data_IF_006864393316
#
_entry.id   IF_006864393316
#
_cell.length_a   1.000
_cell.length_b   1.000
_cell.length_c   1.000
_cell.angle_alpha   90.00
_cell.angle_beta   90.00
_cell.angle_gamma   90.00
#
_symmetry.space_group_name_H-M   'P 1'
#
loop_
_entity.id
_entity.type
_entity.pdbx_description
1 polymer ?
#
# COMPACT_ATOMS: atom_id res chain seq x y z
N UNK A 1 46.26 1.68 1.47
CA UNK A 1 44.95 1.62 1.45
C UNK A 1 45.47 -0.24 0.84
N UNK A 2 45.38 -1.02 2.50
CA UNK A 2 45.53 -3.03 1.83
C UNK A 2 44.24 -3.27 1.29
N UNK A 3 44.93 -4.11 0.51
CA UNK A 3 44.01 -5.25 -0.66
C UNK A 3 44.03 -6.49 0.44
N UNK A 4 42.86 -6.84 0.65
CA UNK A 4 42.13 -7.85 1.85
C UNK A 4 42.17 -8.94 0.74
N UNK A 5 43.17 -9.61 0.26
CA UNK A 5 42.90 -10.85 -0.16
C UNK A 5 42.57 -11.97 0.53
N UNK A 6 41.56 -12.44 0.60
CA UNK A 6 41.51 -13.91 1.59
C UNK A 6 42.09 -14.71 0.96
N UNK A 7 43.01 -15.32 1.48
CA UNK A 7 43.91 -16.76 1.07
C UNK A 7 43.34 -17.97 0.63
N UNK A 8 42.40 -18.17 -0.21
CA UNK A 8 41.83 -19.30 -0.75
C UNK A 8 42.68 -21.13 -0.62
N UNK A 9 42.67 -21.14 0.72
CA UNK A 9 43.47 -22.62 1.05
C UNK A 9 43.03 -23.56 0.02
N UNK A 10 44.25 -23.84 -0.59
CA UNK A 10 44.38 -25.30 -1.76
C UNK A 10 44.35 -26.12 -0.55
N UNK A 11 43.18 -26.49 -0.16
CA UNK A 11 42.94 -28.01 0.73
C UNK A 11 43.08 -29.01 -1.00
N UNK A 12 43.77 -29.79 -0.76
CA UNK A 12 43.87 -30.68 -1.50
C UNK A 12 42.34 -31.65 -1.85
N UNK A 13 42.22 -31.70 -2.78
CA UNK A 13 40.63 -32.16 -3.15
C UNK A 13 40.62 -33.83 -3.53
N UNK A 14 41.13 -34.16 -2.53
CA UNK A 14 40.48 -35.73 -1.77
C UNK A 14 39.05 -35.65 -2.14
N UNK A 15 39.04 -36.71 -3.59
CA UNK A 15 37.45 -36.62 -4.14
C UNK A 15 36.06 -36.34 -3.15
N UNK A 16 35.68 -35.52 -2.76
CA UNK A 16 34.63 -35.37 -1.74
C UNK A 16 33.39 -35.89 -2.89
N UNK A 17 32.91 -37.32 -2.80
CA UNK A 17 31.76 -37.48 -3.74
C UNK A 17 30.69 -36.43 -2.94
N UNK A 18 30.05 -35.74 -3.93
CA UNK A 18 28.97 -34.92 -3.97
C UNK A 18 27.77 -35.78 -3.43
N UNK A 19 27.46 -35.91 -2.34
CA UNK A 19 26.56 -36.65 -1.71
C UNK A 19 24.83 -35.96 -2.54
N UNK A 20 24.45 -36.04 -3.68
CA UNK A 20 23.40 -35.65 -4.00
C UNK A 20 22.46 -36.54 -3.50
N UNK A 21 21.51 -36.01 -2.57
CA UNK A 21 20.51 -36.32 -2.21
C UNK A 21 19.32 -36.29 -3.35
N UNK A 22 18.93 -37.71 -3.88
CA UNK A 22 17.94 -37.36 -4.93
C UNK A 22 16.60 -37.77 -3.59
N UNK A 23 15.54 -36.51 -3.56
CA UNK A 23 14.29 -36.92 -2.91
C UNK A 23 13.57 -37.50 -3.73
N UNK A 24 12.77 -38.28 -3.39
CA UNK A 24 11.68 -38.91 -3.93
C UNK A 24 11.00 -38.19 -4.63
N UNK A 25 10.44 -38.41 -5.35
CA UNK A 25 9.64 -37.74 -6.73
C UNK A 25 8.48 -37.00 -5.89
N UNK A 26 7.50 -37.16 -5.00
CA UNK A 26 6.78 -37.19 -4.27
C UNK A 26 7.11 -36.01 -3.08
N UNK A 27 7.93 -35.95 -2.57
CA UNK A 27 8.78 -34.92 -1.63
C UNK A 27 9.47 -33.57 -2.64
N UNK A 28 9.25 -34.02 -3.75
CA UNK A 28 10.12 -32.92 -4.57
C UNK A 28 8.88 -32.40 -5.46
N UNK A 29 7.83 -32.59 -5.70
CA UNK A 29 6.53 -32.03 -5.95
C UNK A 29 5.41 -31.44 -4.51
N UNK A 30 5.72 -32.04 -3.27
CA UNK A 30 5.39 -31.67 -2.20
C UNK A 30 6.34 -30.14 -2.02
N UNK A 31 7.25 -30.36 -2.29
CA UNK A 31 9.01 -29.22 -1.95
C UNK A 31 8.12 -28.10 -2.79
N UNK A 32 7.87 -28.23 -4.28
CA UNK A 32 7.93 -27.26 -5.24
C UNK A 32 6.05 -26.82 -4.98
N UNK A 33 5.23 -27.81 -4.49
CA UNK A 33 4.15 -26.98 -4.06
C UNK A 33 4.06 -25.68 -2.74
N UNK A 34 4.77 -26.48 -2.01
CA UNK A 34 5.14 -25.53 -0.89
C UNK A 34 6.00 -24.00 -0.99
N UNK A 35 6.75 -24.06 -2.18
CA UNK A 35 7.37 -23.09 -2.59
C UNK A 35 6.56 -21.84 -3.32
N UNK A 36 5.64 -22.35 -4.50
CA UNK A 36 4.50 -21.56 -5.11
C UNK A 36 3.48 -21.04 -4.26
N UNK A 37 3.08 -21.65 -2.98
CA UNK A 37 2.53 -21.68 -2.15
C UNK A 37 3.04 -20.18 -1.28
N UNK A 38 3.88 -20.28 -1.01
CA UNK A 38 4.65 -19.26 -0.07
C UNK A 38 5.10 -18.08 -1.19
N UNK A 39 5.22 -18.38 -2.33
CA UNK A 39 5.55 -17.25 -3.58
C UNK A 39 4.43 -16.52 -3.75
N UNK A 40 2.89 -17.27 -3.80
CA UNK A 40 1.86 -16.86 -4.19
C UNK A 40 1.30 -15.84 -2.87
N UNK A 41 1.42 -16.31 -1.49
CA UNK A 41 1.35 -15.68 0.13
C UNK A 41 2.38 -14.38 0.44
N UNK A 42 3.82 -14.40 -0.53
CA UNK A 42 4.60 -13.26 -0.63
C UNK A 42 3.31 -11.93 -1.42
N UNK A 43 3.37 -12.60 -3.20
CA UNK A 43 2.70 -11.32 -3.60
C UNK A 43 1.66 -11.31 -3.37
N UNK A 44 0.50 -12.17 -2.73
CA UNK A 44 -0.79 -11.05 -2.35
C UNK A 44 -0.43 -10.72 -1.10
N UNK A 45 0.63 -10.77 0.22
CA UNK A 45 0.77 -9.38 1.01
C UNK A 45 1.57 -8.74 0.04
N UNK A 46 2.10 -8.77 -0.68
CA UNK A 46 2.83 -7.03 -1.48
C UNK A 46 1.55 -6.31 -1.86
N UNK A 47 0.43 -7.54 -2.47
CA UNK A 47 -0.73 -6.56 -3.34
C UNK A 47 -1.94 -6.20 -1.76
N UNK A 48 -1.64 -7.05 -1.07
CA UNK A 48 -2.62 -6.15 0.33
C UNK A 48 -1.65 -5.41 1.03
N UNK A 49 -0.39 -4.95 0.59
CA UNK A 49 0.19 -4.03 1.51
C UNK A 49 0.12 -2.33 0.41
N UNK A 50 -0.11 -2.73 -1.01
CA UNK A 50 -0.40 -1.65 -2.12
C UNK A 50 -2.20 -1.04 -2.59
N UNK A 51 -2.54 -1.62 -1.76
CA UNK A 51 -3.87 -1.34 -1.85
C UNK A 51 -5.04 -2.63 -2.42
N UNK A 52 -4.64 -3.66 -2.51
CA UNK A 52 -5.39 -5.07 -3.07
C UNK A 52 -5.74 -4.77 -4.19
N UNK A 53 -6.67 -5.49 -5.21
CA UNK A 53 -6.60 -6.25 -6.27
C UNK A 53 -6.80 -4.85 -7.11
N UNK A 54 -7.85 -3.95 -6.30
CA UNK A 54 -7.94 -2.57 -7.50
C UNK A 54 -6.72 -2.18 -7.32
N UNK A 55 -6.13 -2.47 -8.82
CA UNK A 55 -4.92 -1.60 -9.34
C UNK A 55 -5.44 -0.11 -9.82
N UNK A 56 -5.13 0.60 -8.87
CA UNK A 56 -5.23 2.18 -9.05
C UNK A 56 -5.02 2.67 -10.29
N UNK A 57 -5.87 2.74 -10.84
CA UNK A 57 -5.57 3.32 -12.94
C UNK A 57 -4.06 4.08 -12.70
N UNK A 58 -3.38 4.73 -13.85
CA UNK A 58 -2.37 5.12 -13.63
C UNK A 58 -2.90 6.94 -13.45
N UNK A 59 -4.05 7.40 -13.25
CA UNK A 59 -4.69 8.46 -13.21
C UNK A 59 -4.64 8.90 -11.57
N UNK A 60 -5.24 7.60 -11.17
CA UNK A 60 -5.54 7.88 -9.62
C UNK A 60 -4.27 7.90 -8.98
N UNK A 61 -3.39 6.39 -9.62
CA UNK A 61 -1.59 6.81 -8.95
C UNK A 61 -1.00 8.11 -9.21
N UNK A 62 -0.93 9.05 -10.37
CA UNK A 62 -0.57 10.21 -10.10
C UNK A 62 -1.55 11.34 -9.46
N UNK A 63 -2.75 11.46 -8.90
CA UNK A 63 -3.45 12.39 -8.32
C UNK A 63 -2.23 11.81 -6.38
N UNK A 64 -2.16 10.81 -6.06
CA UNK A 64 -1.85 10.29 -4.68
C UNK A 64 -0.46 11.03 -4.61
N UNK A 65 0.15 10.75 -5.57
CA UNK A 65 1.27 11.36 -5.90
C UNK A 65 1.68 13.36 -5.72
N UNK A 66 0.46 13.74 -5.72
CA UNK A 66 0.70 15.06 -6.19
C UNK A 66 1.16 15.84 -4.52
N UNK A 67 1.84 16.78 -3.90
CA UNK A 67 1.52 17.64 -2.89
C UNK A 67 0.31 18.32 -2.70
N UNK A 68 0.00 18.41 -1.35
CA UNK A 68 -1.47 19.13 -1.01
C UNK A 68 -1.65 20.62 -2.01
N UNK A 69 -0.64 21.64 -2.28
CA UNK A 69 -0.40 22.67 -2.59
C UNK A 69 -0.80 22.32 -4.05
N UNK A 70 -0.32 21.41 -4.96
CA UNK A 70 -0.37 20.56 -6.27
C UNK A 70 -1.67 20.41 -6.30
N UNK A 71 -2.27 19.70 -5.79
CA UNK A 71 -3.51 19.16 -5.85
C UNK A 71 -4.41 20.21 -5.46
N UNK A 72 -4.45 21.12 -4.67
CA UNK A 72 -5.76 22.39 -4.59
C UNK A 72 -5.33 23.00 -6.15
N UNK A 73 -4.03 23.51 -6.86
CA UNK A 73 -4.34 24.10 -7.82
C UNK A 73 -4.77 23.66 -9.15
N UNK A 74 -4.29 22.53 -9.04
CA UNK A 74 -5.19 21.18 -9.99
C UNK A 74 -6.36 21.44 -10.35
N UNK A 75 -7.45 21.24 -8.43
CA UNK A 75 -8.54 21.42 -8.04
C UNK A 75 -8.98 22.97 -8.75
N UNK A 76 -8.22 23.57 -8.39
CA UNK A 76 -8.83 25.46 -8.38
C UNK A 76 -9.05 25.35 -10.27
N UNK A 77 -7.74 25.24 -11.59
CA UNK A 77 -8.30 25.20 -12.55
C UNK A 77 -9.35 24.12 -13.24
N UNK A 78 -9.59 23.21 -12.37
CA UNK A 78 -10.65 21.90 -12.90
C UNK A 78 -11.92 22.98 -12.72
N UNK A 79 -12.19 23.31 -11.80
CA UNK A 79 -13.22 24.03 -11.32
C UNK A 79 -13.46 25.90 -12.23
N UNK A 80 -12.67 26.29 -12.86
CA UNK A 80 -12.66 27.66 -13.48
C UNK A 80 -12.92 26.80 -14.83
N UNK A 81 -12.27 25.77 -15.62
CA UNK A 81 -13.03 25.17 -17.08
C UNK A 81 -14.04 24.50 -16.88
N UNK A 82 -14.62 23.66 -15.63
CA UNK A 82 -15.52 22.82 -15.70
C UNK A 82 -16.65 23.39 -15.16
N UNK A 83 -17.68 24.03 -15.10
CA UNK A 83 -18.71 24.75 -14.19
C UNK A 83 -19.12 23.50 -13.55
N UNK A 84 -19.63 23.03 -14.15
CA UNK A 84 -20.57 21.69 -13.41
C UNK A 84 -19.73 20.78 -12.49
N UNK A 85 -18.56 20.90 -12.64
CA UNK A 85 -17.52 19.90 -11.55
C UNK A 85 -17.69 20.97 -10.21
N UNK A 86 -17.24 22.29 -10.65
CA UNK A 86 -17.08 23.14 -9.33
C UNK A 86 -18.58 23.42 -8.74
N UNK A 87 -19.78 23.13 -9.28
CA UNK A 87 -21.11 23.02 -8.46
C UNK A 87 -21.38 21.62 -7.88
N UNK A 88 -20.74 20.55 -8.33
CA UNK A 88 -20.57 19.18 -7.49
C UNK A 88 -19.95 19.16 -6.62
N UNK A 89 -18.75 20.04 -6.59
CA UNK A 89 -17.78 20.00 -5.76
C UNK A 89 -18.51 20.73 -4.48
N UNK A 90 -18.84 22.16 -4.64
CA UNK A 90 -19.32 23.32 -3.95
C UNK A 90 -20.57 22.62 -3.02
N UNK A 91 -21.82 21.82 -3.53
CA UNK A 91 -22.51 20.94 -2.98
C UNK A 91 -21.67 19.93 -2.03
N UNK A 92 -21.29 19.19 -2.32
CA UNK A 92 -20.37 18.27 -1.67
C UNK A 92 -19.72 18.94 -0.24
N UNK A 93 -19.00 19.95 -0.23
CA UNK A 93 -18.46 20.30 0.60
C UNK A 93 -19.55 21.04 1.63
N UNK A 94 -20.71 21.88 1.11
CA UNK A 94 -21.62 22.29 1.77
C UNK A 94 -22.35 20.93 2.77
N UNK A 95 -22.24 19.82 2.30
CA UNK A 95 -23.45 18.78 2.98
C UNK A 95 -22.07 18.27 4.27
N UNK A 96 -21.14 18.30 3.89
CA UNK A 96 -19.69 17.87 5.14
C UNK A 96 -19.97 19.04 6.26
N UNK A 97 -20.12 20.03 5.41
CA UNK A 97 -19.56 21.47 6.51
C UNK A 97 -21.12 21.49 7.14
N UNK A 98 -22.69 21.11 6.88
CA UNK A 98 -23.67 21.40 7.65
C UNK A 98 -23.79 20.05 8.38
N UNK A 99 -23.02 18.65 8.28
CA UNK A 99 -23.39 17.78 8.87
C UNK A 99 -22.17 17.64 10.35
N UNK A 100 -20.97 18.44 10.21
CA UNK A 100 -20.16 18.59 10.54
C UNK A 100 -20.67 19.54 11.48
N UNK A 101 -21.06 20.88 11.67
CA UNK A 101 -22.58 21.76 12.32
C UNK A 101 -23.08 21.28 12.88
N UNK A 102 -23.81 20.17 12.59
CA UNK A 102 -24.76 19.31 13.30
C UNK A 102 -24.60 18.72 14.52
N UNK A 103 -23.77 17.99 13.71
CA UNK A 103 -22.67 17.02 15.09
C UNK A 103 -22.05 17.89 16.10
N UNK A 104 -21.74 18.67 16.16
CA UNK A 104 -21.15 19.77 16.53
C UNK A 104 -22.40 20.40 17.36
N UNK A 105 -23.28 21.16 17.43
CA UNK A 105 -24.28 21.17 17.79
C UNK A 105 -24.75 20.09 18.88
N UNK A 106 -25.32 19.12 18.01
CA UNK A 106 -25.64 17.95 19.11
C UNK A 106 -24.80 17.55 20.21
N UNK A 107 -23.83 17.68 20.19
CA UNK A 107 -22.54 17.55 20.71
C UNK A 107 -22.57 18.63 22.12
N UNK A 108 -22.78 19.72 21.89
CA UNK A 108 -22.79 20.67 22.97
C UNK A 108 -24.39 20.89 23.86
N UNK A 109 -25.36 20.89 23.33
CA UNK A 109 -26.77 20.26 23.58
C UNK A 109 -27.06 19.25 24.34
N UNK A 110 -26.00 17.70 24.21
CA UNK A 110 -25.99 16.90 24.71
C UNK A 110 -24.91 17.38 26.11
N UNK A 111 -23.88 18.11 26.27
CA UNK A 111 -23.17 18.19 27.35
C UNK A 111 -23.77 19.17 28.21
N UNK A 112 -24.57 20.29 27.52
CA UNK A 112 -25.42 21.01 28.52
C UNK A 112 -26.75 21.04 29.13
N UNK A 113 -27.39 19.29 28.41
CA UNK A 113 -28.36 18.60 29.36
C UNK A 113 -27.88 17.60 30.44
N UNK A 114 -26.47 17.12 30.26
CA UNK A 114 -25.36 16.63 31.59
C UNK A 114 -25.60 17.44 32.74
N UNK A 115 -24.91 18.39 32.50
CA UNK A 115 -25.00 19.72 33.18
C UNK A 115 -25.88 20.14 34.05
N UNK A 116 -27.36 20.40 33.34
CA UNK A 116 -28.69 20.67 34.22
C UNK A 116 -29.06 19.65 34.63
N UNK A 117 -28.94 18.51 34.93
CA UNK A 117 -29.21 17.38 35.00
C UNK A 117 -28.82 17.26 36.52
#
# INVERSE_FOLDING_TARGET
>A
MPNFQTPIRNVELKERKRISYSLSNNRKQNLQKLINERSNLEKNEAINKLGGVLKATSIESQIVCLERDQLVDLILVACADYPEFCKKIHCHLLKIFISSIFQHITKVIHKLFIIYI
#
